data_IF_392994042694
#
_entry.id   IF_392994042694
#
_cell.length_a   1.000
_cell.length_b   1.000
_cell.length_c   1.000
_cell.angle_alpha   90.00
_cell.angle_beta   90.00
_cell.angle_gamma   90.00
#
_symmetry.space_group_name_H-M   'P 1'
#
loop_
_entity.id
_entity.type
_entity.pdbx_description
1 polymer ?
#
# COMPACT_ATOMS: atom_id res chain seq x y z
N UNK A 1 35.88 -6.92 -56.49
CA UNK A 1 34.73 -7.18 -54.92
C UNK A 1 34.96 -5.76 -54.46
N UNK A 2 33.70 -5.17 -55.08
CA UNK A 2 32.97 -4.11 -54.14
C UNK A 2 32.34 -4.30 -52.83
N UNK A 3 33.70 -4.22 -51.95
CA UNK A 3 33.46 -4.43 -50.28
C UNK A 3 32.24 -3.02 -50.17
N UNK A 4 31.54 -2.96 -50.25
CA UNK A 4 30.59 -2.30 -49.71
C UNK A 4 28.88 -2.50 -49.04
N UNK A 5 28.34 -2.14 -48.45
CA UNK A 5 27.51 -3.34 -47.69
C UNK A 5 26.17 -3.01 -48.45
N UNK A 6 25.27 -3.67 -48.66
CA UNK A 6 23.96 -3.61 -49.70
C UNK A 6 23.02 -2.84 -48.73
N UNK A 7 22.31 -2.03 -49.34
CA UNK A 7 21.65 -1.00 -48.76
C UNK A 7 20.09 -2.16 -46.95
N UNK A 8 20.05 -3.54 -47.91
CA UNK A 8 19.46 -3.84 -47.05
C UNK A 8 19.70 -4.38 -45.94
N UNK A 9 21.69 -4.84 -46.00
CA UNK A 9 22.05 -4.81 -44.59
C UNK A 9 22.35 -3.65 -43.97
N UNK A 10 22.65 -2.37 -44.41
CA UNK A 10 22.70 -1.07 -43.52
C UNK A 10 21.08 -1.15 -43.24
N UNK A 11 19.98 -1.21 -43.56
CA UNK A 11 18.63 -1.21 -43.48
C UNK A 11 18.15 -2.10 -41.95
N UNK A 12 18.97 -3.47 -42.06
CA UNK A 12 18.71 -4.81 -41.15
C UNK A 12 19.50 -3.99 -39.77
N UNK A 13 20.77 -3.73 -39.87
CA UNK A 13 21.74 -3.35 -38.97
C UNK A 13 20.99 -2.06 -38.34
N UNK A 14 20.72 -1.33 -38.95
CA UNK A 14 19.94 0.13 -38.01
C UNK A 14 18.65 0.13 -37.59
N UNK A 15 17.86 -0.90 -37.83
CA UNK A 15 16.57 -1.49 -36.98
C UNK A 15 17.23 -2.06 -36.20
N UNK A 16 18.31 -3.17 -36.33
CA UNK A 16 18.52 -3.35 -34.97
C UNK A 16 19.28 -2.89 -34.20
N UNK A 17 20.49 -2.09 -34.35
CA UNK A 17 20.26 -0.85 -33.76
C UNK A 17 19.24 0.14 -32.67
N UNK A 18 18.43 0.25 -33.77
CA UNK A 18 17.25 1.27 -32.91
C UNK A 18 16.38 0.55 -32.39
N UNK A 19 16.04 -1.08 -32.32
CA UNK A 19 15.66 -1.83 -31.37
C UNK A 19 16.39 -2.51 -29.60
N UNK A 20 17.82 -2.11 -30.00
CA UNK A 20 18.53 -2.52 -29.05
C UNK A 20 18.82 -0.80 -28.36
N UNK A 21 18.43 0.05 -28.62
CA UNK A 21 17.97 1.66 -28.10
C UNK A 21 16.87 1.54 -27.33
N UNK A 22 15.53 1.52 -28.26
CA UNK A 22 14.15 0.89 -27.16
C UNK A 22 14.12 0.05 -26.35
N UNK A 23 14.67 -1.06 -26.76
CA UNK A 23 15.01 -1.83 -25.43
C UNK A 23 15.62 -1.23 -24.08
N UNK A 24 16.40 -0.75 -24.34
CA UNK A 24 17.17 -0.61 -23.41
C UNK A 24 16.70 0.57 -22.81
N UNK A 25 15.96 1.66 -23.29
CA UNK A 25 14.94 3.21 -22.61
C UNK A 25 13.91 2.27 -21.92
N UNK A 26 13.13 1.18 -22.59
CA UNK A 26 11.99 0.56 -21.87
C UNK A 26 12.63 -0.17 -20.38
N UNK A 27 13.48 -0.96 -20.82
CA UNK A 27 14.40 -1.35 -19.22
C UNK A 27 14.19 -0.06 -18.01
N UNK A 28 15.09 0.81 -18.47
CA UNK A 28 14.71 2.13 -17.57
C UNK A 28 14.01 2.39 -16.74
N UNK A 29 12.80 2.22 -18.16
CA UNK A 29 11.31 3.44 -17.77
C UNK A 29 10.85 2.35 -16.85
N UNK A 30 11.06 0.77 -17.09
CA UNK A 30 10.45 -0.32 -16.35
C UNK A 30 10.76 -0.13 -14.84
N UNK A 31 12.41 -0.15 -14.11
CA UNK A 31 12.90 0.59 -13.37
C UNK A 31 12.58 1.90 -12.57
N UNK A 32 12.42 2.47 -13.02
CA UNK A 32 11.72 3.88 -12.81
C UNK A 32 10.10 3.91 -12.18
N UNK A 33 9.52 3.03 -13.40
CA UNK A 33 7.80 3.08 -12.97
C UNK A 33 8.08 1.84 -11.65
N UNK A 34 8.90 0.68 -12.04
CA UNK A 34 8.91 -0.28 -10.61
C UNK A 34 8.83 0.50 -9.11
N UNK A 35 10.20 1.33 -8.96
CA UNK A 35 10.39 2.17 -7.89
C UNK A 35 9.10 3.02 -7.47
N UNK A 36 8.59 3.82 -8.48
CA UNK A 36 7.47 4.60 -8.19
C UNK A 36 6.36 3.84 -7.34
N UNK A 37 5.94 3.24 -8.61
CA UNK A 37 5.12 2.00 -8.03
C UNK A 37 5.09 0.95 -6.75
N UNK A 38 6.50 0.88 -6.42
CA UNK A 38 6.63 0.44 -5.00
C UNK A 38 6.71 1.80 -3.74
N UNK A 39 7.00 2.64 -4.24
CA UNK A 39 6.30 4.20 -2.79
C UNK A 39 5.10 3.71 -3.17
N UNK A 40 4.31 3.87 -3.96
CA UNK A 40 2.96 4.12 -3.71
C UNK A 40 2.41 3.16 -2.92
N UNK A 41 2.59 1.70 -3.32
CA UNK A 41 2.04 0.55 -2.77
C UNK A 41 2.67 0.60 -1.24
N UNK A 42 3.66 0.98 -0.74
CA UNK A 42 4.44 1.12 0.14
C UNK A 42 2.70 1.97 1.24
N UNK A 43 2.25 3.39 0.95
CA UNK A 43 1.74 4.19 1.71
C UNK A 43 0.03 3.62 1.04
N UNK A 44 -0.23 3.16 -0.13
CA UNK A 44 -1.62 2.15 0.39
C UNK A 44 -1.66 1.27 1.01
N UNK A 45 -0.64 0.32 1.11
CA UNK A 45 -0.89 -0.99 1.85
C UNK A 45 -0.37 -1.19 3.32
N UNK A 46 -0.16 0.95 3.64
CA UNK A 46 -0.69 1.34 5.26
C UNK A 46 -1.64 1.75 5.34
N UNK A 47 -2.05 2.05 4.47
CA UNK A 47 -3.72 2.20 4.88
C UNK A 47 -4.46 1.22 5.35
N UNK A 48 -4.54 0.13 3.65
CA UNK A 48 -5.17 -0.95 3.81
C UNK A 48 -5.01 -1.71 4.98
N UNK A 49 -4.07 -2.08 6.06
CA UNK A 49 -3.40 -2.58 7.25
C UNK A 49 -4.24 -2.02 8.26
N UNK A 50 -4.40 -0.32 8.15
CA UNK A 50 -4.38 0.44 9.06
C UNK A 50 -6.25 0.22 8.98
N UNK A 51 -6.47 -0.02 8.06
CA UNK A 51 -8.14 0.39 7.82
C UNK A 51 -8.93 -1.38 8.51
N UNK A 52 -8.15 -2.45 8.25
CA UNK A 52 -8.25 -3.94 8.16
C UNK A 52 -8.44 -3.80 9.94
N UNK A 53 -7.25 -3.48 10.69
CA UNK A 53 -6.91 -3.17 11.91
C UNK A 53 -8.18 -2.50 13.02
N UNK A 54 -8.82 -1.36 12.37
CA UNK A 54 -9.45 -0.48 12.98
C UNK A 54 -10.95 -1.27 12.18
N UNK A 55 -11.48 -2.40 11.58
CA UNK A 55 -12.60 -2.46 11.39
C UNK A 55 -12.64 -3.37 12.10
N UNK A 56 -11.59 -4.71 12.45
CA UNK A 56 -11.67 -5.55 13.36
C UNK A 56 -12.36 -5.02 14.76
N UNK A 57 -11.09 -3.70 15.43
CA UNK A 57 -11.45 -3.79 16.55
C UNK A 57 -12.52 -2.99 16.70
N UNK A 58 -13.17 -2.56 15.67
CA UNK A 58 -14.82 -1.97 15.94
C UNK A 58 -15.90 -2.77 16.09
N UNK A 59 -15.62 -4.11 15.17
CA UNK A 59 -16.64 -5.41 15.30
C UNK A 59 -16.80 -5.71 16.62
N UNK A 60 -15.66 -5.83 16.81
CA UNK A 60 -15.23 -6.93 18.32
C UNK A 60 -15.55 -5.88 19.29
N UNK A 61 -15.17 -4.64 19.48
CA UNK A 61 -15.75 -3.59 20.63
C UNK A 61 -16.85 -3.45 21.09
N UNK A 62 -17.87 -3.47 19.63
CA UNK A 62 -19.53 -3.50 19.98
C UNK A 62 -20.45 -4.60 20.01
N UNK A 63 -19.24 -5.81 19.93
CA UNK A 63 -19.96 -7.67 19.86
C UNK A 63 -20.62 -7.79 21.14
N UNK A 64 -21.86 -8.42 20.82
CA UNK A 64 -22.94 -8.38 22.01
C UNK A 64 -22.27 -9.63 22.61
N UNK A 65 -21.17 -10.21 22.17
CA UNK A 65 -20.45 -11.65 23.37
C UNK A 65 -18.83 -11.18 24.17
N UNK A 66 -19.66 -10.69 25.63
CA UNK A 66 -18.90 -10.14 26.43
C UNK A 66 -17.22 -10.58 25.89
N UNK A 67 -16.89 -11.33 25.77
CA UNK A 67 -15.38 -11.66 25.95
C UNK A 67 -14.78 -11.20 24.09
N UNK A 68 -15.75 -11.16 23.22
CA UNK A 68 -15.18 -10.39 22.00
C UNK A 68 -15.35 -9.20 22.30
N UNK A 69 -16.16 -8.64 22.72
CA UNK A 69 -16.28 -6.96 23.17
C UNK A 69 -15.10 -6.66 24.31
N UNK A 70 -14.27 -7.45 25.04
CA UNK A 70 -13.20 -7.33 25.69
C UNK A 70 -12.37 -7.04 25.27
N UNK A 71 -12.00 -8.26 24.60
CA UNK A 71 -11.09 -8.98 23.35
C UNK A 71 -10.70 -6.89 22.56
N UNK A 72 -11.69 -6.56 21.89
CA UNK A 72 -11.63 -5.45 21.24
C UNK A 72 -11.04 -4.30 21.98
N UNK A 73 -11.95 -4.12 23.09
CA UNK A 73 -11.57 -2.85 24.05
C UNK A 73 -10.07 -3.54 24.52
N UNK A 74 -9.51 -4.34 25.13
CA UNK A 74 -7.74 -4.35 24.93
C UNK A 74 -7.29 -3.99 23.57
N UNK A 75 -7.42 -4.39 22.58
CA UNK A 75 -6.85 -4.04 21.38
C UNK A 75 -6.74 -2.70 20.93
N UNK A 76 -8.19 -1.96 21.31
CA UNK A 76 -7.96 -0.52 21.19
C UNK A 76 -7.10 0.14 22.04
N UNK A 77 -7.07 -0.01 22.97
CA UNK A 77 -6.22 0.62 24.17
C UNK A 77 -4.83 -0.17 23.85
N UNK A 78 -4.32 -1.28 23.46
CA UNK A 78 -3.09 -1.96 22.95
C UNK A 78 -2.77 -1.07 21.95
N UNK A 79 -3.41 -0.68 21.03
CA UNK A 79 -2.94 0.08 19.60
C UNK A 79 -2.59 1.31 19.54
N UNK A 80 -3.02 2.31 20.95
CA UNK A 80 -3.15 3.38 20.95
C UNK A 80 -1.81 4.42 21.79
N UNK A 81 -1.19 2.99 21.97
CA UNK A 81 0.37 3.02 22.84
C UNK A 81 1.32 2.03 22.20
N UNK A 82 0.89 1.83 20.91
CA UNK A 82 2.12 1.51 19.59
C UNK A 82 3.10 2.52 19.62
N UNK A 83 4.44 2.58 19.13
CA UNK A 83 5.24 3.44 18.73
C UNK A 83 4.93 4.35 17.37
N UNK A 84 4.21 3.53 16.14
CA UNK A 84 3.71 3.52 14.78
C UNK A 84 2.10 4.55 14.84
N UNK A 85 1.53 4.54 16.17
CA UNK A 85 0.18 5.08 16.58
C UNK A 85 0.32 6.63 15.94
N UNK A 86 -0.39 6.84 15.40
CA UNK A 86 -0.98 8.49 14.87
C UNK A 86 -1.99 9.39 15.48
N UNK A 87 -1.92 10.64 15.82
CA UNK A 87 -3.25 11.38 16.13
C UNK A 87 -3.93 11.00 15.84
N UNK A 88 -4.43 10.61 14.58
CA UNK A 88 -5.53 10.12 13.70
C UNK A 88 -5.74 8.98 14.52
N UNK A 89 -5.27 8.08 15.23
CA UNK A 89 -5.41 6.51 15.84
C UNK A 89 -6.19 7.11 17.42
N UNK A 90 -5.42 7.82 18.01
CA UNK A 90 -5.75 8.33 19.07
C UNK A 90 -7.40 9.30 19.10
N UNK A 91 -7.71 9.48 17.95
CA UNK A 91 -8.93 10.00 17.77
C UNK A 91 -9.81 9.17 17.34
N UNK A 92 -9.84 8.17 16.78
CA UNK A 92 -10.71 7.29 16.37
C UNK A 92 -10.85 6.39 17.85
N UNK A 93 -9.88 5.74 18.07
CA UNK A 93 -9.32 5.54 19.76
C UNK A 93 -10.60 6.10 20.82
N UNK A 94 -10.71 7.49 21.08
CA UNK A 94 -11.74 8.15 21.73
C UNK A 94 -13.37 8.08 20.66
N UNK A 95 -12.97 8.27 19.93
CA UNK A 95 -14.53 8.10 19.02
C UNK A 95 -15.15 7.02 19.04
N UNK A 96 -14.80 5.84 19.63
CA UNK A 96 -15.35 4.73 19.48
C UNK A 96 -15.36 4.46 20.96
N UNK A 97 -14.61 4.93 21.97
CA UNK A 97 -15.17 4.83 23.55
C UNK A 97 -16.50 5.71 23.91
N UNK A 98 -16.40 7.00 23.39
CA UNK A 98 -17.76 7.66 23.51
C UNK A 98 -18.65 7.33 23.10
N UNK A 99 -18.91 6.84 21.34
CA UNK A 99 -19.86 5.88 21.17
C UNK A 99 -20.80 4.97 22.19
N UNK A 100 -19.32 4.06 22.36
CA UNK A 100 -20.10 2.87 23.24
C UNK A 100 -20.38 3.19 24.86
N UNK A 101 -19.88 4.52 25.33
CA UNK A 101 -20.46 4.92 26.70
C UNK A 101 -21.78 5.71 26.64
N UNK A 102 -21.99 6.39 24.84
CA UNK A 102 -23.72 6.05 24.65
C UNK A 102 -24.27 5.21 24.61
N UNK A 103 -23.81 3.99 24.42
CA UNK A 103 -24.71 2.72 23.91
C UNK A 103 -24.70 2.22 25.57
N UNK A 104 -24.01 2.55 26.41
CA UNK A 104 -24.08 2.20 28.08
C UNK A 104 -25.03 3.04 28.73
N UNK A 105 -25.96 3.85 28.11
CA UNK A 105 -26.68 4.84 29.05
C UNK A 105 -27.78 4.39 29.13
N UNK A 106 -28.51 3.89 29.93
CA UNK A 106 -29.80 3.68 30.65
C UNK A 106 -31.16 4.11 29.48
#
# INVERSE_FOLDING_TARGET
MDGGWTAQAIATFAAAVMSAIVAAAAVVASVLVGQETRRQLAVDRRRDRWWEQWSWIAEHAFSKHPGEQQAGVVMLETLTELAWSDGDDVRIAVAIQVERMKGEAP
#
